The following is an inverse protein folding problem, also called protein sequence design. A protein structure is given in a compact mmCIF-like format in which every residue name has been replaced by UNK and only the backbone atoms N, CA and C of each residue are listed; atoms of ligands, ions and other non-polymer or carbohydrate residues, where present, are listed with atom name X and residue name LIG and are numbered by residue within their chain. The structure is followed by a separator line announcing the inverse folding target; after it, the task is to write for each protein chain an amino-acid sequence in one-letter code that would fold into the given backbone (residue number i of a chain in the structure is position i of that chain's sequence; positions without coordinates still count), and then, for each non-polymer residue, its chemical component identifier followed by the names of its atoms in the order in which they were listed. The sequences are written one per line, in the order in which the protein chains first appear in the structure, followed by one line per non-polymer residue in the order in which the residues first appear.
data_IF_775628164016
#
_entry.id   IF_775628164016
#
_cell.length_a   1.000
_cell.length_b   1.000
_cell.length_c   1.000
_cell.angle_alpha   90.00
_cell.angle_beta   90.00
_cell.angle_gamma   90.00
#
_symmetry.space_group_name_H-M   'P 1'
#
loop_
_entity.id
_entity.type
_entity.pdbx_description
1 polymer ?
#
# COMPACT_ATOMS: atom_id res chain seq x y z
N UNK A 1 -1.05 -19.18 5.14
CA UNK A 1 -0.40 -17.77 4.69
C UNK A 1 0.64 -17.97 3.71
N UNK A 2 0.72 -16.77 2.50
CA UNK A 2 1.12 -16.58 1.68
C UNK A 2 1.94 -15.04 1.55
N UNK A 3 2.93 -14.88 1.57
CA UNK A 3 3.97 -14.14 1.56
C UNK A 3 4.77 -13.38 0.19
N UNK A 4 4.68 -11.96 -0.44
CA UNK A 4 5.36 -11.93 -1.70
C UNK A 4 6.16 -10.97 -1.27
N UNK A 5 7.60 -10.72 -1.87
CA UNK A 5 8.75 -10.03 -1.84
C UNK A 5 8.57 -9.28 -3.18
N UNK A 6 8.99 -7.69 -3.15
CA UNK A 6 8.92 -7.38 -4.57
C UNK A 6 10.10 -5.84 -4.67
N UNK A 7 11.25 -6.35 -4.75
CA UNK A 7 12.36 -5.54 -4.91
C UNK A 7 12.50 -4.64 -6.36
N UNK A 8 12.63 -3.30 -6.17
CA UNK A 8 12.61 -2.07 -7.13
C UNK A 8 11.83 -1.53 -7.53
N UNK A 9 10.34 -1.99 -6.00
CA UNK A 9 9.05 -1.06 -6.48
C UNK A 9 8.85 0.39 -6.20
N UNK A 10 8.35 1.12 -6.66
CA UNK A 10 8.14 2.49 -5.53
C UNK A 10 6.76 2.10 -4.91
N UNK A 11 6.68 3.03 -3.68
CA UNK A 11 5.32 3.14 -2.90
C UNK A 11 5.05 4.44 -2.54
N UNK A 12 3.94 4.58 -2.33
CA UNK A 12 3.24 6.17 -2.27
C UNK A 12 2.53 5.95 -0.80
N UNK A 13 2.61 6.66 0.06
CA UNK A 13 1.61 6.68 1.23
C UNK A 13 0.79 8.11 0.98
N UNK A 14 -0.14 8.17 -0.05
CA UNK A 14 -1.01 9.51 0.14
C UNK A 14 -1.91 10.26 1.56
N UNK A 15 -2.04 10.88 1.45
CA UNK A 15 -2.91 11.87 2.70
C UNK A 15 -4.15 10.74 3.01
N UNK A 16 -4.28 11.08 4.46
CA UNK A 16 -5.55 10.39 4.84
C UNK A 16 -6.43 10.98 5.00
N UNK A 17 -7.60 10.49 4.57
CA UNK A 17 -9.08 11.09 4.65
C UNK A 17 -9.97 10.63 6.09
N UNK A 18 -10.38 11.64 6.98
CA UNK A 18 -11.04 11.30 8.35
C UNK A 18 -12.58 10.75 8.02
N UNK A 19 -12.93 9.89 8.39
CA UNK A 19 -14.24 9.26 9.25
C UNK A 19 -14.53 10.00 10.19
N UNK A 20 -15.68 10.73 9.85
CA UNK A 20 -16.32 11.53 11.30
C UNK A 20 -17.96 11.13 11.36
N UNK A 21 -17.78 10.80 12.87
CA UNK A 21 -19.14 10.72 13.44
C UNK A 21 -19.57 12.16 14.23
N UNK A 22 -20.56 12.69 13.65
CA UNK A 22 -21.46 13.72 13.63
C UNK A 22 -21.94 13.72 15.18
N UNK A 23 -21.46 14.84 16.16
CA UNK A 23 -22.00 15.18 17.42
C UNK A 23 -23.57 15.31 16.83
N UNK A 24 -24.66 14.44 17.97
CA UNK A 24 -26.43 15.38 17.53
C UNK A 24 -25.99 16.25 18.89
N UNK A 25 -25.55 16.70 19.93
CA UNK A 25 -25.40 17.78 21.16
C UNK A 25 -24.48 18.87 20.51
N UNK A 26 -25.74 19.65 20.79
CA UNK A 26 -25.40 21.19 19.94
C UNK A 26 -24.05 21.91 20.57
N UNK A 27 -23.30 21.25 21.22
CA UNK A 27 -22.13 21.50 22.20
C UNK A 27 -21.02 20.65 22.33
N UNK A 28 -21.12 19.60 21.65
CA UNK A 28 -20.07 18.68 21.32
C UNK A 28 -19.49 18.61 20.48
N UNK A 29 -18.43 19.11 20.10
CA UNK A 29 -17.17 18.71 18.42
C UNK A 29 -17.65 17.35 17.98
N UNK A 30 -17.38 17.32 16.56
CA UNK A 30 -17.31 16.12 15.98
C UNK A 30 -16.22 15.89 16.35
N UNK A 31 -16.30 13.61 16.21
CA UNK A 31 -15.39 13.14 16.77
C UNK A 31 -14.86 12.53 15.43
N UNK A 32 -13.80 12.12 15.24
CA UNK A 32 -13.07 11.12 14.31
C UNK A 32 -12.60 9.57 15.00
N UNK A 33 -13.54 8.87 13.89
CA UNK A 33 -13.92 7.44 14.52
C UNK A 33 -12.87 6.43 13.97
N UNK A 34 -12.24 6.80 12.56
CA UNK A 34 -10.61 6.61 12.11
C UNK A 34 -10.36 6.82 10.92
N UNK A 35 -9.57 6.50 10.13
CA UNK A 35 -9.03 7.31 8.76
C UNK A 35 -9.30 6.49 7.70
N UNK A 36 -9.65 6.72 6.41
CA UNK A 36 -9.47 5.96 5.42
C UNK A 36 -8.09 5.99 4.95
N UNK A 37 -7.28 5.18 4.44
CA UNK A 37 -5.67 5.59 4.20
C UNK A 37 -5.80 4.52 2.86
N UNK A 38 -4.99 5.87 1.67
CA UNK A 38 -4.57 4.94 0.63
C UNK A 38 -3.25 5.15 0.18
N UNK A 39 -2.71 3.96 -0.61
CA UNK A 39 -1.04 4.68 -1.34
C UNK A 39 -1.17 3.70 -2.70
N UNK A 40 0.17 4.29 -3.22
CA UNK A 40 -0.10 3.65 -4.68
C UNK A 40 1.36 2.54 -4.50
N UNK A 41 1.11 1.94 -5.40
CA UNK A 41 2.66 1.19 -5.44
C UNK A 41 2.74 0.69 -7.04
N UNK A 42 4.34 1.17 -7.92
CA UNK A 42 4.26 1.15 -9.40
C UNK A 42 5.26 0.45 -9.65
N UNK A 43 5.40 -0.28 -10.40
CA UNK A 43 6.27 -1.82 -10.28
C UNK A 43 6.72 -1.50 -12.04
N UNK A 44 7.71 -1.33 -12.12
CA UNK A 44 8.56 -0.94 -13.54
C UNK A 44 8.76 -2.41 -13.95
N UNK A 45 9.43 -3.34 -12.91
CA UNK A 45 9.64 -4.71 -13.35
C UNK A 45 8.68 -5.76 -13.65
N UNK A 46 8.37 -5.76 -14.82
CA UNK A 46 7.08 -6.54 -15.35
C UNK A 46 7.80 -7.80 -15.98
N UNK A 47 7.82 -9.06 -15.16
CA UNK A 47 8.22 -10.31 -16.09
C UNK A 47 7.40 -10.96 -16.00
N UNK A 48 7.02 -12.03 -16.37
CA UNK A 48 5.93 -13.20 -16.27
C UNK A 48 5.86 -13.73 -14.89
N UNK A 49 6.58 -13.96 -13.88
CA UNK A 49 6.13 -14.21 -12.59
C UNK A 49 6.06 -12.96 -12.35
N UNK A 50 6.02 -11.39 -12.16
CA UNK A 50 5.35 -10.70 -11.28
C UNK A 50 4.32 -10.47 -11.73
N UNK A 51 3.69 -10.48 -13.19
CA UNK A 51 2.66 -10.57 -14.28
C UNK A 51 1.87 -11.12 -13.17
N UNK A 52 1.94 -12.84 -12.99
CA UNK A 52 1.19 -13.77 -12.25
C UNK A 52 0.48 -13.71 -10.84
N UNK A 53 2.15 -13.35 -10.26
CA UNK A 53 2.44 -12.69 -8.42
C UNK A 53 1.17 -11.63 -8.37
N UNK A 54 0.82 -10.62 -9.21
CA UNK A 54 -0.14 -9.18 -8.93
C UNK A 54 -1.47 -9.65 -9.69
N UNK A 55 -1.38 -10.74 -10.68
CA UNK A 55 -2.92 -11.12 -10.68
C UNK A 55 -3.83 -11.71 -9.80
N UNK A 56 -2.93 -12.65 -8.73
CA UNK A 56 -3.32 -13.12 -7.81
C UNK A 56 -3.75 -12.21 -6.72
N UNK A 57 -2.88 -10.78 -6.41
CA UNK A 57 -3.10 -9.57 -5.44
C UNK A 57 -4.00 -8.99 -5.90
N UNK A 58 -4.21 -8.97 -6.87
CA UNK A 58 -5.07 -7.69 -7.88
C UNK A 58 -6.80 -8.82 -7.74
N UNK A 59 -6.84 -9.62 -7.52
CA UNK A 59 -7.79 -11.02 -8.07
C UNK A 59 -9.41 -10.27 -6.70
N UNK A 60 -9.03 -9.41 -6.25
CA UNK A 60 -9.55 -9.52 -4.87
C UNK A 60 -9.60 -10.03 -3.93
N UNK A 61 -10.44 -9.82 -2.34
CA UNK A 61 -9.93 -10.11 -0.89
C UNK A 61 -9.15 -8.75 -0.23
N UNK A 62 -8.76 -9.76 0.79
CA UNK A 62 -8.00 -8.46 1.57
C UNK A 62 -6.80 -9.40 1.97
N UNK A 63 -5.46 -8.73 2.43
CA UNK A 63 -4.31 -9.11 2.20
C UNK A 63 -4.12 -8.74 4.18
N UNK A 64 -3.16 -9.20 4.80
CA UNK A 64 -3.45 -8.98 6.58
C UNK A 64 -2.09 -7.91 6.59
N UNK A 65 -1.29 -7.71 5.58
CA UNK A 65 -0.37 -6.44 6.08
C UNK A 65 0.52 -6.31 4.96
N UNK A 66 1.19 -5.25 4.83
CA UNK A 66 2.13 -4.18 3.85
C UNK A 66 3.28 -4.09 4.80
N UNK A 67 4.40 -4.77 4.07
CA UNK A 67 5.84 -3.99 4.83
C UNK A 67 6.87 -3.27 3.62
N UNK A 68 7.02 -1.68 3.81
CA UNK A 68 7.44 -1.32 2.71
C UNK A 68 8.62 -1.00 3.35
N UNK A 69 9.87 -0.99 2.86
CA UNK A 69 11.82 -1.09 2.96
C UNK A 69 11.67 0.06 2.90
N UNK A 70 12.39 0.85 3.38
CA UNK A 70 12.69 2.35 2.99
C UNK A 70 13.90 2.26 2.62
N UNK A 71 14.82 2.12 1.60
CA UNK A 71 16.39 2.01 1.64
C UNK A 71 16.90 3.02 2.16
N UNK A 72 16.82 4.78 1.57
CA UNK A 72 17.31 5.66 1.44
C UNK A 72 17.18 5.99 3.26
N UNK A 73 16.23 5.91 4.05
CA UNK A 73 16.04 6.36 5.12
C UNK A 73 16.72 5.09 6.57
N UNK A 74 16.69 3.87 5.71
CA UNK A 74 17.19 2.86 6.97
C UNK A 74 16.16 2.54 7.41
N UNK A 75 14.51 2.41 7.14
CA UNK A 75 13.59 2.15 8.12
C UNK A 75 12.81 1.47 6.96
N UNK A 76 11.71 0.70 8.27
CA UNK A 76 11.08 -0.49 7.74
C UNK A 76 9.40 0.32 7.98
N UNK A 77 8.68 0.52 7.23
CA UNK A 77 7.13 1.17 7.29
C UNK A 77 6.11 -0.27 7.00
N UNK A 78 5.69 -0.41 8.59
CA UNK A 78 4.54 -1.88 8.72
C UNK A 78 3.08 -1.03 8.59
N UNK A 79 2.44 -1.54 7.59
CA UNK A 79 0.81 -1.59 8.19
C UNK A 79 0.10 -2.69 8.43
N UNK A 80 -0.15 -2.60 9.38
CA UNK A 80 -0.73 -4.19 10.00
C UNK A 80 -2.24 -3.83 10.72
N UNK A 81 -3.02 -3.82 9.34
CA UNK A 81 -4.56 -3.79 8.83
C UNK A 81 -4.79 -4.44 7.78
N UNK A 82 -5.85 -5.24 7.55
CA UNK A 82 -6.84 -5.32 6.14
C UNK A 82 -6.55 -4.83 5.34
N UNK A 83 -5.78 -5.15 3.69
CA UNK A 83 -5.58 -4.20 3.00
C UNK A 83 -5.86 -5.09 1.76
N UNK A 84 -6.64 -4.24 0.81
CA UNK A 84 -7.66 -4.60 -0.26
C UNK A 84 -6.76 -3.64 -1.32
N UNK A 85 -5.97 -4.51 -2.66
CA UNK A 85 -5.33 -3.89 -3.63
C UNK A 85 -6.94 -4.20 -5.18
N UNK A 86 -5.82 -2.71 -5.35
CA UNK A 86 -6.65 -2.53 -7.04
C UNK A 86 -5.52 -2.09 -7.90
N UNK A 87 -5.81 -2.32 -9.15
CA UNK A 87 -4.96 -2.03 -10.05
C UNK A 87 -4.85 -2.99 -11.41
N UNK A 88 -3.55 -2.47 -12.46
CA UNK A 88 -3.88 -3.24 -13.40
C UNK A 88 -2.37 -3.05 -14.38
N UNK A 89 -2.18 -3.66 -15.18
CA UNK A 89 -0.73 -3.64 -15.70
C UNK A 89 -1.02 -2.61 -16.97
N UNK A 90 -0.07 -1.79 -17.11
CA UNK A 90 -0.36 -1.00 -18.23
C UNK A 90 0.66 -1.36 -19.51
N UNK A 91 0.05 -1.27 -20.63
CA UNK A 91 1.18 -1.80 -21.69
C UNK A 91 1.16 -0.41 -22.37
N UNK A 92 2.64 -0.58 -23.04
CA UNK A 92 3.25 0.64 -23.33
C UNK A 92 2.17 1.05 -25.13
N UNK A 93 1.77 2.33 -25.53
CA UNK A 93 1.40 2.78 -26.12
C UNK A 93 2.33 3.18 -27.33
N UNK A 94 3.41 3.89 -26.74
CA UNK A 94 4.35 4.26 -27.87
C UNK A 94 5.69 3.56 -27.28
N UNK A 95 6.96 3.51 -28.32
CA UNK A 95 8.34 3.32 -28.28
C UNK A 95 8.76 3.98 -27.05
N UNK A 96 8.37 5.15 -26.61
CA UNK A 96 8.68 5.64 -25.26
C UNK A 96 8.20 5.45 -23.73
N UNK A 97 7.26 4.81 -24.19
CA UNK A 97 6.63 4.43 -22.75
C UNK A 97 7.18 2.91 -21.86
N UNK A 98 7.11 2.57 -21.34
CA UNK A 98 7.51 1.47 -20.18
C UNK A 98 6.55 0.47 -19.89
N UNK A 99 6.25 -0.57 -20.27
CA UNK A 99 5.29 -1.47 -19.60
C UNK A 99 5.38 -1.61 -17.98
N UNK A 100 4.57 -1.17 -17.23
CA UNK A 100 4.17 -1.40 -15.62
C UNK A 100 3.39 -1.98 -15.02
N UNK A 101 3.46 -2.08 -13.64
CA UNK A 101 1.94 -2.50 -13.44
C UNK A 101 1.84 -1.18 -11.85
N UNK A 102 0.88 -0.58 -12.05
CA UNK A 102 0.25 0.04 -11.25
C UNK A 102 -0.95 -0.37 -10.26
N UNK A 103 -0.78 -0.05 -9.27
CA UNK A 103 -1.80 -0.55 -8.27
C UNK A 103 -2.02 0.37 -6.91
N UNK A 104 -2.91 0.39 -6.49
CA UNK A 104 -3.52 1.60 -5.63
C UNK A 104 -4.23 0.59 -4.50
N UNK A 105 -3.75 0.24 -3.05
CA UNK A 105 -4.00 -0.09 -2.43
C UNK A 105 -4.50 0.65 -0.91
N UNK A 106 -5.80 0.02 -0.07
CA UNK A 106 -6.75 1.18 0.85
C UNK A 106 -6.27 -0.07 2.04
N UNK A 107 -6.25 1.09 3.15
CA UNK A 107 -6.65 0.23 4.13
C UNK A 107 -7.61 1.01 5.40
N UNK A 108 -8.17 0.95 6.07
CA UNK A 108 -8.74 1.77 7.46
C UNK A 108 -7.88 1.88 8.86
N UNK A 109 -7.35 2.72 9.27
CA UNK A 109 -6.87 2.91 10.46
C UNK A 109 -6.77 4.25 11.21
N UNK A 110 -6.51 3.84 12.50
CA UNK A 110 -6.74 5.47 13.17
C UNK A 110 -5.22 5.85 13.33
N UNK A 111 -4.56 5.30 13.25
CA UNK A 111 -2.95 6.00 13.22
C UNK A 111 -1.86 5.95 12.18
N UNK A 112 -0.95 6.10 11.92
CA UNK A 112 -0.22 6.45 10.55
C UNK A 112 0.39 4.92 10.96
N UNK A 113 1.03 3.96 10.21
CA UNK A 113 1.81 3.05 9.87
C UNK A 113 2.95 2.94 11.07
N UNK A 114 3.05 1.93 11.36
CA UNK A 114 4.55 2.08 12.28
C UNK A 114 5.41 1.87 11.35
N UNK A 115 6.93 2.88 12.23
CA UNK A 115 7.83 2.78 11.59
C UNK A 115 9.00 2.37 12.31
N UNK A 116 9.99 1.60 12.03
CA UNK A 116 10.88 0.90 12.81
C UNK A 116 12.18 0.73 11.81
N UNK A 117 13.49 0.61 12.91
CA UNK A 117 14.87 1.20 12.38
C UNK A 117 14.65 -0.08 11.60
N UNK A 118 15.80 -0.28 10.63
CA UNK A 118 15.95 -1.36 9.38
C UNK A 118 16.98 -2.56 10.09
N UNK A 119 16.37 -3.57 10.10
CA UNK A 119 16.88 -4.57 11.15
C UNK A 119 18.06 -5.30 10.45
N UNK A 120 19.08 -5.26 11.41
CA UNK A 120 20.95 -5.63 10.96
C UNK A 120 20.72 -7.29 10.19
N UNK A 121 21.26 -6.93 9.51
CA UNK A 121 21.03 -8.59 8.43
C UNK A 121 19.71 -8.34 7.68
N UNK A 122 19.86 -9.40 6.27
CA UNK A 122 19.15 -9.30 5.27
C UNK A 122 17.91 -10.12 5.61
N UNK A 123 16.69 -9.44 5.28
CA UNK A 123 15.43 -9.91 5.93
C UNK A 123 14.39 -10.46 4.91
N UNK A 124 15.10 -9.95 3.55
CA UNK A 124 14.16 -10.62 2.00
C UNK A 124 15.05 -11.14 1.45
#
# INVERSE_FOLDING_TARGET
GRAYAFPGISATLDAASAVVITSKLGCTPDSVSTYNRVGTLYNPNVTLQNINIFRTILSGGLWGGLLIKECAANRVTWIDAAISFQGNRILPQTENEEQRIDATFNWKDLYDPRVFAMPTGDFW
#
